data_IF_177882987349
#
_entry.id   IF_177882987349
#
_cell.length_a   1.000
_cell.length_b   1.000
_cell.length_c   1.000
_cell.angle_alpha   90.00
_cell.angle_beta   90.00
_cell.angle_gamma   90.00
#
_symmetry.space_group_name_H-M   'P 1'
#
loop_
_entity.id
_entity.type
_entity.pdbx_description
1 polymer ?
#
# COMPACT_ATOMS: atom_id res chain seq x y z
N UNK A 1 -17.41 5.17 -13.10
CA UNK A 1 -16.19 4.58 -13.84
C UNK A 1 -17.34 3.12 -14.19
N UNK A 2 -16.26 2.28 -15.40
CA UNK A 2 -16.97 1.51 -15.46
C UNK A 2 -16.21 0.37 -15.19
N UNK A 3 -16.77 -0.81 -14.51
CA UNK A 3 -15.65 -1.89 -14.44
C UNK A 3 -15.80 -3.57 -15.59
N UNK A 4 -14.72 -2.80 -16.38
CA UNK A 4 -14.29 -3.81 -17.55
C UNK A 4 -13.85 -5.49 -16.75
N UNK A 5 -13.20 -5.66 -15.64
CA UNK A 5 -12.61 -7.13 -15.31
C UNK A 5 -14.03 -7.47 -14.98
N UNK A 6 -14.42 -7.03 -13.64
CA UNK A 6 -15.38 -7.58 -13.19
C UNK A 6 -17.19 -7.66 -14.14
N UNK A 7 -17.63 -6.74 -15.22
CA UNK A 7 -18.22 -6.94 -16.04
C UNK A 7 -18.12 -8.32 -16.90
N UNK A 8 -17.07 -8.46 -17.24
CA UNK A 8 -16.71 -9.49 -18.32
C UNK A 8 -17.04 -11.22 -17.12
N UNK A 9 -15.95 -11.05 -15.95
CA UNK A 9 -16.04 -12.47 -15.55
C UNK A 9 -17.66 -12.56 -15.16
N UNK A 10 -18.46 -11.56 -14.75
CA UNK A 10 -19.97 -11.84 -13.86
C UNK A 10 -21.06 -12.22 -15.66
N UNK A 11 -20.22 -11.80 -16.39
CA UNK A 11 -21.17 -12.18 -17.76
C UNK A 11 -20.84 -13.41 -18.07
N UNK A 12 -19.61 -13.55 -18.17
CA UNK A 12 -19.15 -14.75 -18.49
C UNK A 12 -19.59 -15.82 -17.48
N UNK A 13 -19.52 -15.52 -15.89
CA UNK A 13 -20.19 -16.83 -15.04
C UNK A 13 -21.49 -17.02 -15.58
N UNK A 14 -22.27 -16.12 -16.40
CA UNK A 14 -23.85 -16.16 -16.30
C UNK A 14 -24.15 -17.20 -17.90
N UNK A 15 -22.73 -17.06 -18.37
CA UNK A 15 -23.12 -17.77 -20.23
C UNK A 15 -23.72 -18.56 -19.99
N UNK A 16 -23.81 -19.72 -18.77
CA UNK A 16 -23.70 -21.47 -18.97
C UNK A 16 -23.02 -21.76 -19.78
N UNK A 17 -21.79 -21.52 -20.02
CA UNK A 17 -20.35 -22.15 -20.57
C UNK A 17 -20.00 -23.26 -20.08
N UNK A 18 -19.95 -24.44 -20.81
CA UNK A 18 -19.08 -25.57 -20.46
C UNK A 18 -17.46 -25.23 -20.12
N UNK A 19 -16.78 -25.76 -18.78
CA UNK A 19 -15.55 -25.17 -18.34
C UNK A 19 -14.32 -26.09 -18.74
N UNK A 20 -14.25 -26.79 -19.68
CA UNK A 20 -13.12 -27.16 -20.15
C UNK A 20 -11.75 -26.69 -19.86
N UNK A 21 -11.65 -25.84 -19.29
CA UNK A 21 -10.38 -24.90 -18.89
C UNK A 21 -9.91 -24.92 -17.19
N UNK A 22 -9.03 -24.81 -16.87
CA UNK A 22 -8.75 -23.97 -15.31
C UNK A 22 -9.38 -22.90 -14.87
N UNK A 23 -9.93 -22.71 -13.58
CA UNK A 23 -9.41 -23.41 -12.71
C UNK A 23 -10.09 -25.20 -12.57
N UNK A 24 -9.59 -25.90 -11.42
CA UNK A 24 -10.21 -27.01 -11.55
C UNK A 24 -11.56 -27.31 -11.09
N UNK A 25 -12.01 -26.60 -10.13
CA UNK A 25 -13.24 -26.29 -9.60
C UNK A 25 -14.03 -26.33 -11.12
N UNK A 26 -13.83 -25.52 -12.08
CA UNK A 26 -14.89 -25.60 -13.12
C UNK A 26 -16.25 -24.53 -12.61
N UNK A 27 -15.77 -23.53 -12.14
CA UNK A 27 -16.93 -22.60 -11.29
C UNK A 27 -18.03 -22.95 -10.34
N UNK A 28 -17.47 -24.43 -9.22
CA UNK A 28 -18.33 -24.84 -8.79
C UNK A 28 -17.34 -24.91 -7.46
N UNK A 29 -17.48 -25.19 -6.56
CA UNK A 29 -17.03 -25.63 -4.88
C UNK A 29 -18.33 -25.15 -3.91
N UNK A 30 -17.28 -24.78 -2.78
CA UNK A 30 -17.89 -24.98 -1.47
C UNK A 30 -17.87 -23.58 -0.75
N UNK A 31 -16.61 -22.53 -1.44
CA UNK A 31 -16.68 -21.52 -1.08
C UNK A 31 -17.57 -19.95 -1.15
N UNK A 32 -18.11 -20.42 -2.75
CA UNK A 32 -19.59 -19.57 -3.08
C UNK A 32 -18.77 -18.62 -3.99
N UNK A 33 -17.47 -18.19 -3.97
CA UNK A 33 -17.06 -17.57 -5.18
C UNK A 33 -16.43 -18.34 -6.37
N UNK A 34 -16.47 -19.45 -6.54
CA UNK A 34 -15.44 -20.29 -7.64
C UNK A 34 -16.00 -19.56 -9.15
N UNK A 35 -17.54 -19.79 -9.42
CA UNK A 35 -17.99 -18.73 -10.37
C UNK A 35 -17.71 -18.03 -11.18
N UNK A 36 -16.98 -17.04 -9.99
CA UNK A 36 -16.11 -15.63 -10.63
C UNK A 36 -14.89 -16.12 -10.65
N UNK A 37 -13.87 -17.19 -10.18
CA UNK A 37 -12.61 -17.37 -10.39
C UNK A 37 -12.32 -17.99 -12.03
N UNK A 38 -11.39 -17.31 -12.55
CA UNK A 38 -11.46 -17.87 -13.72
C UNK A 38 -9.80 -17.53 -14.13
N UNK A 39 -10.03 -17.94 -15.15
CA UNK A 39 -8.31 -17.92 -16.20
C UNK A 39 -8.07 -17.45 -17.38
N UNK A 40 -7.47 -16.94 -17.92
CA UNK A 40 -7.17 -16.35 -19.47
C UNK A 40 -7.77 -16.63 -20.35
N UNK A 41 -9.10 -16.65 -20.39
CA UNK A 41 -10.04 -17.56 -21.33
C UNK A 41 -10.27 -16.03 -22.59
N UNK A 42 -10.74 -16.63 -23.44
CA UNK A 42 -10.64 -15.90 -24.55
C UNK A 42 -11.51 -14.35 -24.24
N UNK A 43 -10.93 -13.34 -24.39
CA UNK A 43 -12.25 -11.94 -23.81
C UNK A 43 -11.46 -11.64 -22.36
N UNK A 44 -10.87 -12.38 -21.61
CA UNK A 44 -10.63 -12.11 -20.54
C UNK A 44 -9.40 -11.18 -19.95
N UNK A 45 -8.55 -11.35 -21.50
CA UNK A 45 -7.22 -10.48 -21.03
C UNK A 45 -5.99 -10.74 -20.44
N UNK A 46 -4.88 -10.67 -20.58
CA UNK A 46 -3.69 -11.24 -19.73
C UNK A 46 -2.82 -10.44 -18.44
N UNK A 47 -2.53 -10.70 -17.42
CA UNK A 47 -2.14 -9.49 -16.49
C UNK A 47 -1.03 -9.04 -16.94
N UNK A 48 -0.16 -9.47 -17.32
CA UNK A 48 1.08 -8.84 -18.26
C UNK A 48 1.56 -9.36 -19.21
N UNK A 49 0.34 -9.26 -20.28
CA UNK A 49 -0.07 -8.80 -21.50
C UNK A 49 -1.16 -8.22 -22.04
N UNK A 50 -1.47 -7.20 -20.78
CA UNK A 50 -2.47 -6.54 -20.92
C UNK A 50 -2.62 -5.75 -21.96
N UNK A 51 -3.85 -5.91 -22.77
CA UNK A 51 -4.07 -5.17 -24.13
C UNK A 51 -5.54 -5.14 -24.15
N UNK A 52 -6.22 -5.28 -22.95
CA UNK A 52 -7.81 -5.52 -23.30
C UNK A 52 -8.10 -4.86 -22.21
N UNK A 53 -9.64 -5.89 -20.99
CA UNK A 53 -10.18 -5.40 -20.34
C UNK A 53 -9.05 -4.97 -18.78
N UNK A 54 -7.95 -5.13 -18.38
CA UNK A 54 -7.29 -5.51 -17.76
C UNK A 54 -6.60 -4.22 -18.08
N UNK A 55 -6.37 -3.84 -18.98
CA UNK A 55 -5.51 -2.25 -19.61
C UNK A 55 -6.92 -1.47 -19.47
N UNK A 56 -7.78 -1.34 -19.51
CA UNK A 56 -8.42 -0.69 -19.73
C UNK A 56 -9.00 0.03 -17.82
N UNK A 57 -9.44 -1.35 -17.00
CA UNK A 57 -9.46 -1.08 -15.59
C UNK A 57 -8.15 -0.33 -14.77
N UNK A 58 -6.44 -1.09 -15.43
CA UNK A 58 -5.73 -0.58 -14.94
C UNK A 58 -5.60 1.65 -15.24
N UNK A 59 -6.04 1.58 -16.83
CA UNK A 59 -6.26 2.97 -17.40
C UNK A 59 -7.11 4.05 -16.58
N UNK A 60 -7.96 2.74 -16.12
CA UNK A 60 -9.18 4.04 -14.98
C UNK A 60 -8.14 4.16 -13.84
N UNK A 61 -7.97 3.03 -13.53
CA UNK A 61 -6.90 3.65 -12.16
C UNK A 61 -5.94 4.69 -11.82
N UNK A 62 -5.09 4.92 -13.12
CA UNK A 62 -4.25 5.48 -13.54
C UNK A 62 -5.06 7.16 -13.78
N UNK A 63 -5.77 7.00 -13.86
CA UNK A 63 -6.79 8.29 -14.29
C UNK A 63 -6.66 8.56 -12.39
N UNK A 64 -8.09 7.77 -12.02
CA UNK A 64 -8.17 8.05 -10.87
C UNK A 64 -7.04 8.72 -10.03
N UNK A 65 -5.76 8.05 -9.99
CA UNK A 65 -4.44 8.40 -9.14
C UNK A 65 -3.96 9.83 -9.71
N UNK A 66 -4.19 10.08 -11.16
CA UNK A 66 -3.40 11.17 -11.56
C UNK A 66 -2.10 10.60 -12.13
N UNK A 67 -2.03 9.15 -12.11
CA UNK A 67 -0.53 8.92 -12.64
C UNK A 67 -0.48 8.67 -13.93
N UNK A 68 1.04 8.76 -14.54
CA UNK A 68 0.90 8.59 -16.55
C UNK A 68 0.57 6.91 -16.25
N UNK A 69 1.08 5.64 -15.44
CA UNK A 69 0.60 4.48 -15.43
C UNK A 69 0.10 4.06 -14.45
N UNK A 70 -0.79 2.76 -14.48
CA UNK A 70 -1.37 2.18 -12.84
C UNK A 70 -1.17 0.57 -13.09
N UNK A 71 -0.28 0.06 -12.57
CA UNK A 71 -0.20 -1.28 -12.97
C UNK A 71 -0.70 -2.43 -11.38
N UNK A 72 -1.78 -2.84 -11.61
CA UNK A 72 -2.27 -4.19 -10.93
C UNK A 72 -1.37 -5.20 -10.48
N UNK A 73 -1.18 -5.75 -9.46
CA UNK A 73 -0.59 -6.76 -8.37
C UNK A 73 -1.61 -7.86 -7.79
N UNK A 74 -1.72 -9.32 -7.92
CA UNK A 74 -2.27 -9.85 -7.27
C UNK A 74 -1.43 -10.64 -6.09
N UNK A 75 0.18 -9.64 -6.26
CA UNK A 75 1.08 -10.81 -5.24
C UNK A 75 1.35 -9.56 -4.02
N UNK A 76 0.58 -8.78 -4.14
CA UNK A 76 0.85 -7.41 -3.13
C UNK A 76 1.71 -6.56 -3.69
N UNK A 77 1.91 -5.44 -2.62
CA UNK A 77 3.06 -4.68 -2.96
C UNK A 77 4.68 -4.96 -3.11
N UNK A 78 4.59 -6.34 -2.33
CA UNK A 78 6.07 -7.55 -2.06
C UNK A 78 6.62 -7.48 -4.00
N UNK A 79 5.44 -7.77 -4.96
CA UNK A 79 5.56 -7.61 -6.23
C UNK A 79 6.43 -6.27 -6.60
N UNK A 80 5.48 -5.48 -6.58
CA UNK A 80 5.80 -3.62 -6.67
C UNK A 80 7.03 -3.53 -6.46
N UNK A 81 6.95 -3.37 -5.33
CA UNK A 81 8.47 -2.99 -4.63
C UNK A 81 9.98 -3.76 -5.50
N UNK A 82 9.24 -4.93 -5.49
CA UNK A 82 10.85 -5.65 -6.43
C UNK A 82 10.56 -5.10 -7.97
N UNK A 83 10.10 -4.65 -8.67
CA UNK A 83 9.42 -4.36 -9.67
C UNK A 83 10.19 -2.56 -9.94
N UNK A 84 9.85 -2.02 -8.92
CA UNK A 84 10.04 -1.02 -8.67
C UNK A 84 11.89 -0.63 -8.82
N UNK A 85 12.41 -1.43 -7.73
CA UNK A 85 13.92 -1.49 -7.43
C UNK A 85 14.86 -1.94 -8.74
N UNK A 86 13.83 -2.79 -9.60
CA UNK A 86 14.48 -3.63 -10.71
C UNK A 86 14.47 -2.39 -12.01
N UNK A 87 13.03 -1.92 -12.28
CA UNK A 87 13.09 -0.42 -12.86
C UNK A 87 14.15 0.66 -12.91
N UNK A 88 14.37 0.94 -11.69
CA UNK A 88 15.24 2.24 -11.42
C UNK A 88 16.97 1.51 -11.49
N UNK A 89 17.18 0.32 -11.01
CA UNK A 89 18.29 -0.02 -11.13
C UNK A 89 18.91 -0.09 -12.69
N UNK A 90 18.02 -0.80 -13.68
CA UNK A 90 18.67 -0.93 -14.71
C UNK A 90 18.36 0.40 -15.59
N UNK A 91 18.19 1.51 -15.01
CA UNK A 91 18.02 3.14 -15.65
C UNK A 91 19.54 3.76 -14.98
N UNK A 92 20.42 2.78 -14.53
CA UNK A 92 21.98 3.37 -13.59
C UNK A 92 22.90 2.40 -14.00
N UNK A 93 24.16 3.05 -13.84
CA UNK A 93 24.94 2.53 -13.57
C UNK A 93 25.19 1.96 -12.14
N UNK A 94 24.87 2.81 -11.15
CA UNK A 94 25.20 2.71 -9.94
C UNK A 94 24.20 1.33 -9.29
N UNK A 95 24.80 0.51 -8.60
CA UNK A 95 23.97 -0.81 -7.86
C UNK A 95 23.43 -0.61 -6.32
N UNK A 96 23.89 1.15 -5.83
CA UNK A 96 23.29 1.32 -4.54
C UNK A 96 22.51 2.25 -4.81
N UNK A 97 21.49 1.73 -3.43
CA UNK A 97 20.26 2.32 -2.80
C UNK A 97 20.13 2.71 -1.38
N UNK A 98 19.75 4.29 -1.94
CA UNK A 98 19.57 5.27 -0.20
C UNK A 98 18.25 4.50 0.21
N UNK A 99 18.44 3.97 1.34
CA UNK A 99 17.37 3.48 1.91
C UNK A 99 16.85 3.94 3.12
N UNK A 100 15.59 4.47 3.97
CA UNK A 100 15.64 4.58 5.26
C UNK A 100 15.46 3.16 6.00
N UNK A 101 15.98 2.96 6.99
CA UNK A 101 16.10 1.60 7.82
C UNK A 101 15.02 0.93 7.82
N UNK A 102 13.94 1.33 8.41
CA UNK A 102 12.30 0.70 8.52
C UNK A 102 11.66 -0.10 7.08
N UNK A 103 12.72 -0.30 6.00
CA UNK A 103 11.87 -0.80 4.56
C UNK A 103 11.63 -2.08 5.01
N UNK A 104 10.42 -2.49 4.54
CA UNK A 104 10.24 -3.93 4.24
C UNK A 104 10.76 -4.82 3.95
N UNK A 105 10.47 -5.94 4.73
CA UNK A 105 11.37 -7.20 4.36
C UNK A 105 11.87 -6.91 2.91
N UNK A 106 10.74 -6.94 2.12
CA UNK A 106 10.36 -7.24 0.23
C UNK A 106 11.36 -6.65 -0.24
N UNK A 107 11.74 -5.06 -0.02
CA UNK A 107 12.86 -4.68 0.03
C UNK A 107 14.40 -5.12 0.18
N UNK A 108 14.36 -5.34 1.15
CA UNK A 108 15.91 -6.46 1.93
C UNK A 108 15.97 -7.79 0.14
N UNK A 109 14.42 -8.61 0.22
CA UNK A 109 14.65 -9.31 -0.61
C UNK A 109 14.76 -9.20 -2.10
N UNK A 110 14.28 -8.05 -2.58
CA UNK A 110 14.73 -7.18 -4.01
C UNK A 110 16.28 -7.14 -3.86
N UNK A 111 16.95 -6.59 -3.04
CA UNK A 111 18.66 -6.51 -2.93
C UNK A 111 19.55 -7.54 -3.21
N UNK A 112 18.96 -8.65 -2.56
CA UNK A 112 19.67 -9.59 -2.61
C UNK A 112 18.80 -10.48 -4.11
N UNK A 113 18.06 -10.25 -4.62
CA UNK A 113 17.77 -10.82 -5.93
C UNK A 113 18.54 -10.11 -7.16
N UNK A 114 18.56 -9.12 -6.31
CA UNK A 114 18.78 -7.79 -7.85
C UNK A 114 20.50 -7.21 -7.83
N UNK A 115 21.13 -8.20 -6.70
CA UNK A 115 22.20 -7.83 -6.80
C UNK A 115 22.60 -6.02 -5.83
N UNK A 116 21.86 -5.86 -4.97
CA UNK A 116 22.19 -4.23 -5.12
C UNK A 116 22.68 -4.33 -3.85
N UNK A 117 23.82 -3.05 -3.76
CA UNK A 117 23.91 -2.08 -2.48
C UNK A 117 23.12 -1.20 -1.61
N UNK A 118 22.77 -1.30 -0.48
CA UNK A 118 21.82 -0.11 0.29
C UNK A 118 22.92 0.65 1.22
N UNK A 119 22.76 1.89 0.55
CA UNK A 119 23.03 2.65 2.24
C UNK A 119 22.31 3.33 3.36
N UNK A 120 21.81 2.75 4.41
CA UNK A 120 20.90 3.25 4.99
C UNK A 120 20.62 4.41 6.20
N UNK A 121 19.51 4.97 6.11
CA UNK A 121 19.31 5.94 6.47
C UNK A 121 18.74 5.97 8.04
N UNK A 122 19.59 5.86 9.20
CA UNK A 122 19.06 5.57 10.21
C UNK A 122 18.40 6.90 10.74
N UNK A 123 17.49 6.52 11.78
CA UNK A 123 16.76 7.31 12.64
C UNK A 123 17.55 8.15 13.81
N UNK A 124 17.25 9.46 14.28
CA UNK A 124 18.13 9.75 15.27
C UNK A 124 17.81 9.51 16.30
N UNK A 125 16.48 8.89 16.56
CA UNK A 125 16.45 8.33 18.16
C UNK A 125 16.19 6.84 17.36
N UNK A 126 16.48 5.70 18.72
CA UNK A 126 15.84 4.87 18.40
C UNK A 126 14.40 4.27 18.31
N UNK A 127 14.05 3.71 16.93
CA UNK A 127 13.05 2.94 16.63
C UNK A 127 12.88 1.87 16.06
N UNK A 128 12.18 0.88 15.76
CA UNK A 128 12.53 -0.69 15.51
C UNK A 128 11.15 -0.45 14.66
N UNK A 129 10.29 0.13 14.13
CA UNK A 129 9.08 0.35 13.07
C UNK A 129 9.31 1.48 12.44
N UNK A 130 9.64 2.93 13.11
CA UNK A 130 9.43 4.30 12.66
C UNK A 130 11.40 4.59 12.27
N UNK A 131 11.23 5.53 11.28
CA UNK A 131 12.70 5.77 10.60
C UNK A 131 12.63 7.41 9.94
N UNK A 132 12.14 8.33 10.92
CA UNK A 132 11.56 9.35 10.30
C UNK A 132 13.16 10.08 9.98
N UNK A 133 12.99 10.75 8.12
CA UNK A 133 14.28 10.61 7.59
C UNK A 133 13.85 12.19 6.81
N UNK A 134 14.79 13.50 7.41
CA UNK A 134 14.85 14.69 6.92
C UNK A 134 15.58 14.55 5.18
N UNK A 135 14.60 15.87 4.14
CA UNK A 135 15.05 16.31 3.37
C UNK A 135 16.87 16.49 3.25
N UNK A 136 17.18 16.91 4.72
CA UNK A 136 18.76 17.28 4.50
C UNK A 136 19.69 15.79 5.10
N UNK A 137 19.14 15.15 5.57
CA UNK A 137 19.43 13.32 5.61
C UNK A 137 19.64 13.02 4.05
N UNK A 138 18.44 13.22 3.71
CA UNK A 138 19.15 12.64 1.98
C UNK A 138 19.73 12.79 1.14
N UNK A 139 19.71 14.40 1.45
CA UNK A 139 20.88 15.27 0.53
C UNK A 139 22.50 15.23 0.85
N UNK A 140 22.55 14.77 2.16
CA UNK A 140 24.10 14.28 2.60
C UNK A 140 24.30 13.16 2.32
N UNK A 141 22.93 12.22 2.42
CA UNK A 141 23.61 10.44 2.28
C UNK A 141 24.08 10.65 0.26
N UNK A 142 23.40 11.63 -0.77
CA UNK A 142 23.39 11.20 -2.21
C UNK A 142 24.80 12.06 -2.44
N UNK A 143 25.28 13.43 -2.04
CA UNK A 143 26.43 14.00 -1.53
C UNK A 143 27.93 13.81 -1.15
N UNK A 144 27.69 12.31 -0.21
CA UNK A 144 28.30 11.79 0.04
C UNK A 144 29.28 10.55 -0.77
N UNK A 145 28.68 10.14 -1.62
CA UNK A 145 28.92 9.30 -3.13
C UNK A 145 29.47 9.91 -4.07
N UNK A 146 30.45 8.45 -4.26
CA UNK A 146 31.54 9.08 -5.45
C UNK A 146 30.43 9.34 -6.74
N UNK A 147 29.64 8.91 -6.84
CA UNK A 147 28.15 9.32 -7.78
C UNK A 147 26.60 8.90 -7.41
N UNK A 148 25.46 9.37 -8.40
CA UNK A 148 24.36 9.59 -8.14
C UNK A 148 23.73 7.92 -7.56
N UNK A 149 22.66 7.02 -6.66
CA UNK A 149 22.44 6.43 -6.17
C UNK A 149 21.39 5.96 -7.62
N UNK A 150 21.25 4.34 -7.61
CA UNK A 150 19.80 4.43 -8.44
C UNK A 150 18.52 4.66 -8.32
N UNK A 151 18.46 4.63 -6.67
CA UNK A 151 17.12 5.49 -6.26
C UNK A 151 17.36 5.76 -4.74
N UNK A 152 16.41 6.72 -4.19
CA UNK A 152 15.89 6.87 -2.75
C UNK A 152 15.01 5.83 -2.92
N UNK A 153 14.92 5.18 -1.52
CA UNK A 153 13.64 4.48 -1.11
C UNK A 153 12.94 4.67 0.07
N UNK A 154 11.86 5.06 0.31
CA UNK A 154 11.12 5.10 1.73
C UNK A 154 10.07 4.37 2.12
N UNK A 155 9.72 4.64 3.39
CA UNK A 155 8.46 4.18 3.30
C UNK A 155 7.61 4.79 4.13
N UNK A 156 6.46 5.27 3.41
CA UNK A 156 5.37 6.45 4.19
C UNK A 156 4.22 6.07 3.74
N UNK A 157 2.97 6.00 4.67
CA UNK A 157 3.28 5.57 5.81
C UNK A 157 3.97 5.02 6.38
N UNK A 158 4.71 4.83 7.65
CA UNK A 158 5.21 3.83 8.37
C UNK A 158 4.34 2.67 9.12
N UNK A 159 4.66 2.09 9.46
CA UNK A 159 3.86 0.83 10.12
C UNK A 159 2.95 1.55 11.47
N UNK A 160 3.74 2.39 12.41
CA UNK A 160 3.45 3.08 13.07
C UNK A 160 2.61 4.11 12.88
N UNK A 161 2.06 4.75 11.93
CA UNK A 161 1.21 6.05 11.02
C UNK A 161 1.92 7.20 10.78
N UNK A 162 3.75 7.08 11.10
CA UNK A 162 4.39 8.47 10.77
C UNK A 162 4.23 8.61 9.37
N UNK A 163 4.41 9.96 8.83
CA UNK A 163 4.29 9.92 7.56
C UNK A 163 5.87 10.67 7.40
N UNK A 164 6.54 10.54 5.84
CA UNK A 164 7.59 11.24 5.29
C UNK A 164 7.67 12.41 5.07
N UNK A 165 8.11 13.29 4.76
CA UNK A 165 7.99 14.66 4.52
C UNK A 165 8.90 14.75 3.11
N UNK A 166 7.49 13.84 2.13
CA UNK A 166 7.83 13.31 0.64
C UNK A 166 8.37 14.69 -0.36
N UNK A 167 7.47 15.55 0.06
CA UNK A 167 7.42 16.52 -1.14
C UNK A 167 8.86 17.57 -0.95
N UNK A 168 9.72 17.34 0.12
CA UNK A 168 10.73 17.75 0.42
C UNK A 168 11.80 17.27 -0.17
N UNK A 169 11.88 15.66 0.31
CA UNK A 169 12.70 14.59 -0.33
C UNK A 169 12.93 14.70 -1.75
N UNK A 170 11.26 14.53 -2.44
CA UNK A 170 11.57 14.04 -3.42
C UNK A 170 12.09 15.57 -4.34
N UNK A 171 11.90 16.96 -4.00
CA UNK A 171 12.72 18.00 -4.29
C UNK A 171 14.43 17.74 -4.23
N UNK A 172 14.52 17.65 -3.43
CA UNK A 172 16.07 16.86 -3.10
C UNK A 172 16.60 16.11 -4.04
N UNK A 173 16.03 14.82 -4.19
CA UNK A 173 16.37 13.82 -4.93
C UNK A 173 16.50 14.20 -6.42
N UNK A 174 15.20 14.88 -7.48
CA UNK A 174 15.20 15.07 -8.50
C UNK A 174 16.46 16.35 -8.87
N UNK A 175 16.33 17.49 -7.59
CA UNK A 175 17.83 18.59 -7.64
C UNK A 175 19.29 17.53 -8.02
N UNK A 176 19.04 16.20 -7.67
CA UNK A 176 20.28 15.67 -7.42
C UNK A 176 20.24 14.34 -8.78
N UNK A 177 18.83 14.35 -9.85
CA UNK A 177 18.88 13.46 -10.64
C UNK A 177 18.64 11.77 -10.70
N UNK A 178 18.11 11.94 -9.09
CA UNK A 178 17.95 10.44 -8.40
C UNK A 178 16.43 10.42 -8.19
N UNK A 179 16.10 9.44 -8.95
CA UNK A 179 14.43 8.52 -8.57
C UNK A 179 14.55 8.16 -6.97
N UNK A 180 12.99 9.16 -6.47
CA UNK A 180 12.09 8.83 -5.39
C UNK A 180 11.20 7.17 -5.33
N UNK A 181 11.50 6.46 -4.93
CA UNK A 181 10.26 5.56 -4.90
C UNK A 181 10.19 5.10 -3.42
N UNK A 182 8.54 4.82 -3.41
CA UNK A 182 7.94 5.19 -2.10
C UNK A 182 6.90 3.96 -1.79
N UNK A 183 7.30 2.96 -0.73
CA UNK A 183 6.16 2.16 -0.39
C UNK A 183 5.20 3.25 0.31
N UNK A 184 4.42 3.03 -0.09
CA UNK A 184 3.02 3.61 0.25
C UNK A 184 2.09 2.40 0.66
N UNK A 185 2.31 1.29 1.40
CA UNK A 185 1.68 0.01 1.70
C UNK A 185 0.60 0.45 2.36
N UNK A 186 0.86 1.16 3.40
CA UNK A 186 -0.38 1.73 4.22
C UNK A 186 -1.57 2.81 3.72
N UNK A 187 -1.15 3.51 2.18
CA UNK A 187 -1.14 5.05 2.36
C UNK A 187 -2.17 4.90 0.93
N UNK A 188 -3.18 3.80 0.49
CA UNK A 188 -3.44 3.75 -0.53
C UNK A 188 -4.77 4.62 -0.65
N UNK A 189 -5.21 5.15 0.28
CA UNK A 189 -6.79 5.72 0.32
C UNK A 189 -5.85 7.30 0.47
N UNK A 190 -4.67 8.16 0.56
CA UNK A 190 -3.96 9.07 0.93
C UNK A 190 -4.19 10.28 -0.13
N UNK A 191 -4.35 9.99 -1.16
CA UNK A 191 -5.06 10.21 -2.65
C UNK A 191 -6.37 11.49 -2.99
N UNK A 192 -7.00 10.16 -1.89
CA UNK A 192 -8.67 10.88 -1.83
C UNK A 192 -9.19 11.58 -0.76
N UNK A 193 -8.25 12.07 0.09
CA UNK A 193 -8.36 13.41 0.84
C UNK A 193 -8.93 14.47 0.15
N UNK A 194 -9.00 15.48 1.43
CA UNK A 194 -8.91 16.21 1.05
C UNK A 194 -8.31 17.78 0.47
N UNK A 195 -7.15 17.27 1.15
CA UNK A 195 -5.77 17.74 1.06
C UNK A 195 -4.89 16.23 0.54
N UNK A 196 -4.57 15.95 -0.71
CA UNK A 196 -4.19 14.80 -0.82
C UNK A 196 -2.59 14.80 -0.07
N UNK A 197 -2.05 13.42 0.23
CA UNK A 197 -0.96 13.23 0.98
C UNK A 197 -0.56 12.14 0.70
N UNK A 198 -0.90 11.56 -0.63
CA UNK A 198 -0.32 10.20 -1.54
C UNK A 198 1.16 10.65 -2.22
N UNK A 199 2.03 9.80 -2.07
CA UNK A 199 3.34 9.66 -2.41
C UNK A 199 3.37 10.69 -4.04
N UNK A 200 2.69 10.29 -4.65
CA UNK A 200 2.45 10.72 -6.28
C UNK A 200 2.06 12.13 -5.91
N UNK A 201 1.70 12.43 -5.41
CA UNK A 201 0.91 13.88 -5.08
C UNK A 201 1.96 15.01 -4.50
N UNK A 202 3.15 14.50 -4.29
CA UNK A 202 3.91 14.71 -3.53
C UNK A 202 5.70 14.80 -3.92
N UNK A 203 5.27 14.37 -5.10
CA UNK A 203 6.37 14.03 -6.21
C UNK A 203 7.23 12.95 -6.30
N UNK A 204 7.00 11.71 -5.94
CA UNK A 204 7.72 10.29 -5.88
C UNK A 204 7.13 9.82 -7.48
N UNK A 205 8.48 9.56 -7.86
CA UNK A 205 8.75 8.89 -9.30
C UNK A 205 7.64 7.90 -9.51
N UNK A 206 7.87 6.81 -8.28
CA UNK A 206 6.89 5.50 -8.30
C UNK A 206 6.73 5.20 -7.14
N UNK A 207 5.46 4.64 -6.97
CA UNK A 207 5.69 4.04 -5.72
C UNK A 207 3.93 2.67 -5.77
N UNK A 208 4.01 1.91 -4.70
CA UNK A 208 3.29 1.00 -4.67
C UNK A 208 2.07 0.90 -3.50
N UNK A 209 1.46 0.36 -3.74
CA UNK A 209 -0.20 0.79 -3.10
C UNK A 209 -1.08 -0.83 -2.28
N UNK A 210 -0.46 -1.27 -1.02
CA UNK A 210 -0.98 -2.26 -0.80
C UNK A 210 -2.69 -2.11 -0.66
N UNK A 211 -2.91 -1.93 -1.71
CA UNK A 211 -4.85 -1.31 -1.87
C UNK A 211 -5.81 -1.90 -1.04
N UNK A 212 -5.60 -3.40 -0.70
CA UNK A 212 -6.30 -4.27 0.41
C UNK A 212 -6.23 -4.51 1.75
N UNK A 213 -5.06 -3.19 2.24
CA UNK A 213 -4.92 -2.71 3.71
C UNK A 213 -5.89 -1.85 3.86
N UNK A 214 -6.52 -0.72 3.11
CA UNK A 214 -7.02 0.47 3.69
C UNK A 214 -8.26 0.61 2.57
N UNK A 215 -8.54 -0.35 1.16
CA UNK A 215 -9.32 0.08 0.20
C UNK A 215 -10.22 -1.21 0.65
N UNK A 216 -11.16 -1.42 0.18
CA UNK A 216 -12.33 -2.58 -0.02
C UNK A 216 -11.79 -3.60 -1.52
N UNK A 217 -10.51 -3.71 -0.98
CA UNK A 217 -10.16 -5.04 -1.75
C UNK A 217 -9.55 -6.02 -0.99
N UNK A 218 -9.89 -7.51 -1.78
CA UNK A 218 -9.11 -8.65 -1.38
C UNK A 218 -7.44 -8.52 -1.55
N UNK A 219 -7.30 -9.47 0.00
CA UNK A 219 -6.10 -9.67 0.25
C UNK A 219 -4.91 -10.28 -0.83
N UNK A 220 -3.82 -9.12 -1.18
CA UNK A 220 -3.33 -9.08 -2.75
C UNK A 220 -3.21 -8.42 -3.34
N UNK A 221 -4.56 -7.92 -3.18
CA UNK A 221 -4.34 -6.75 -4.64
C UNK A 221 -4.21 -5.44 -3.74
N UNK A 222 -3.09 -4.86 -5.12
CA UNK A 222 -1.92 -3.82 -5.32
C UNK A 222 -2.03 -3.18 -5.85
N UNK A 223 -1.22 -1.80 -5.79
CA UNK A 223 -0.87 -1.14 -7.28
C UNK A 223 0.08 -0.77 -7.66
N UNK A 224 1.11 -1.19 -8.38
CA UNK A 224 2.24 0.09 -8.53
C UNK A 224 2.08 1.15 -9.71
N UNK A 225 2.65 2.24 -9.07
CA UNK A 225 2.24 3.19 -9.71
C UNK A 225 3.16 4.03 -10.07
N UNK A 226 3.50 4.60 -11.33
CA UNK A 226 4.43 5.71 -12.46
C UNK A 226 4.02 6.81 -12.49
N UNK A 227 4.90 8.10 -12.26
CA UNK A 227 4.46 9.01 -11.88
C UNK A 227 4.28 9.78 -13.45
N UNK A 228 3.90 10.86 -14.22
CA UNK A 228 3.79 11.63 -15.17
C UNK A 228 5.46 12.36 -15.35
N UNK A 229 6.04 12.76 -14.42
CA UNK A 229 7.23 12.80 -14.88
C UNK A 229 8.56 12.14 -14.63
N UNK A 230 8.28 10.57 -14.46
CA UNK A 230 9.39 9.63 -14.58
C UNK A 230 8.78 8.85 -16.04
N UNK A 231 10.57 8.43 -16.28
CA UNK A 231 10.00 7.55 -17.86
C UNK A 231 10.56 6.35 -17.18
N UNK A 232 9.99 5.29 -16.75
CA UNK A 232 10.96 3.93 -16.54
C UNK A 232 10.77 2.48 -17.88
N UNK A 233 10.54 3.43 -18.59
CA UNK A 233 10.31 2.84 -20.19
C UNK A 233 9.33 2.86 -20.15
N UNK A 234 8.63 1.23 -21.62
CA UNK A 234 7.57 1.43 -22.16
C UNK A 234 6.65 0.57 -21.01
N UNK A 235 4.95 0.60 -21.29
CA UNK A 235 4.05 0.34 -19.84
C UNK A 235 4.44 -1.86 -20.24
N UNK A 236 5.41 -1.90 -21.66
CA UNK A 236 5.61 -3.10 -21.64
C UNK A 236 6.53 -3.52 -20.76
N UNK A 237 7.81 -2.68 -20.63
CA UNK A 237 8.68 -2.65 -19.95
C UNK A 237 8.37 -3.14 -18.28
N UNK A 238 7.26 -2.49 -17.97
CA UNK A 238 6.86 -2.25 -16.38
C UNK A 238 6.33 -3.66 -16.31
N UNK A 239 5.49 -4.19 -17.19
CA UNK A 239 4.75 -5.26 -17.26
C UNK A 239 5.76 -6.48 -16.82
N UNK A 240 6.72 -6.36 -17.82
CA UNK A 240 7.61 -7.54 -17.79
C UNK A 240 8.49 -7.23 -16.78
N UNK A 241 8.63 -6.26 -15.92
CA UNK A 241 9.64 -6.24 -14.86
C UNK A 241 8.37 -7.00 -13.43
N UNK A 242 7.29 -6.71 -13.74
CA UNK A 242 6.02 -7.18 -12.97
C UNK A 242 6.07 -9.02 -13.11
N UNK A 243 5.98 -9.27 -14.30
CA UNK A 243 5.98 -10.61 -14.16
C UNK A 243 7.40 -11.64 -13.72
N UNK A 244 8.56 -10.84 -13.73
CA UNK A 244 9.34 -11.53 -13.21
C UNK A 244 9.43 -12.28 -11.70
N UNK A 245 8.79 -11.31 -10.91
CA UNK A 245 8.37 -11.36 -9.36
C UNK A 245 7.57 -11.70 -9.32
N UNK A 246 5.92 -11.83 -10.39
CA UNK A 246 5.09 -12.52 -10.29
C UNK A 246 4.31 -13.94 -10.46
N UNK A 247 3.13 -14.44 -10.27
CA UNK A 247 2.41 -15.57 -10.72
C UNK A 247 2.37 -15.44 -12.04
N UNK A 248 2.87 -16.73 -12.93
CA UNK A 248 1.92 -16.95 -14.20
C UNK A 248 0.77 -17.00 -13.91
N UNK A 249 -0.12 -16.97 -13.02
CA UNK A 249 -1.80 -17.77 -12.96
C UNK A 249 -2.15 -16.19 -11.96
N UNK A 250 -2.64 -15.38 -12.16
CA UNK A 250 -2.90 -13.86 -11.38
C UNK A 250 -4.31 -14.49 -10.77
N UNK A 251 -4.63 -14.00 -9.65
CA UNK A 251 -5.85 -14.19 -9.53
C UNK A 251 -7.38 -13.11 -9.96
N UNK A 252 -8.21 -13.79 -10.91
CA UNK A 252 -9.16 -12.83 -11.31
C UNK A 252 -9.80 -12.47 -10.37
N UNK A 253 -10.42 -13.01 -9.23
CA UNK A 253 -10.79 -12.62 -7.97
C UNK A 253 -10.15 -11.45 -7.08
N UNK A 254 -9.38 -11.13 -7.85
CA UNK A 254 -8.28 -10.01 -6.96
C UNK A 254 -8.55 -9.16 -7.71
N UNK A 255 -8.09 -9.31 -9.14
CA UNK A 255 -8.47 -8.07 -10.06
C UNK A 255 -10.07 -7.38 -10.66
N UNK A 256 -10.62 -8.57 -10.19
CA UNK A 256 -12.33 -7.61 -9.81
C UNK A 256 -12.05 -7.06 -8.56
N UNK A 257 -11.69 -7.22 -7.73
CA UNK A 257 -11.87 -6.21 -6.39
C UNK A 257 -11.04 -5.17 -6.81
N UNK A 258 -9.73 -5.07 -7.24
CA UNK A 258 -9.34 -3.74 -7.46
C UNK A 258 -10.24 -2.80 -8.95
N UNK A 259 -10.70 -3.39 -9.58
CA UNK A 259 -11.61 -3.04 -10.40
C UNK A 259 -12.43 -2.52 -10.45
N UNK A 260 -13.50 -2.87 -9.00
CA UNK A 260 -14.53 -2.38 -8.58
C UNK A 260 -14.43 -1.41 -7.56
N UNK A 261 -13.06 -1.44 -6.68
CA UNK A 261 -12.21 -0.56 -6.05
C UNK A 261 -12.38 0.74 -6.61
N UNK A 262 -11.76 0.80 -7.91
CA UNK A 262 -12.06 1.97 -8.83
C UNK A 262 -13.29 2.80 -9.49
N UNK A 263 -13.99 2.07 -9.37
CA UNK A 263 -15.84 2.21 -9.33
C UNK A 263 -16.12 2.82 -7.94
N UNK A 264 -15.45 1.97 -7.20
CA UNK A 264 -16.03 2.83 -5.53
C UNK A 264 -15.39 4.25 -5.28
N UNK A 265 -14.09 4.12 -5.89
CA UNK A 265 -13.21 5.36 -5.49
C UNK A 265 -13.55 6.61 -6.17
N UNK A 266 -14.24 6.25 -7.61
CA UNK A 266 -14.99 7.41 -8.57
C UNK A 266 -16.32 7.83 -7.96
N UNK A 267 -16.92 7.27 -7.10
CA UNK A 267 -18.17 7.33 -6.50
C UNK A 267 -17.94 7.66 -5.45
N UNK A 268 -18.36 6.76 -4.29
CA UNK A 268 -18.82 8.04 -3.03
C UNK A 268 -17.44 7.65 -2.14
N UNK A 269 -16.36 6.72 -2.60
CA UNK A 269 -15.57 6.15 -2.13
C UNK A 269 -14.94 7.77 -1.49
N UNK A 270 -14.68 8.92 -1.84
CA UNK A 270 -13.62 10.16 -1.58
C UNK A 270 -14.74 10.40 0.14
N UNK A 271 -16.13 10.22 -0.22
CA UNK A 271 -16.68 11.19 0.90
C UNK A 271 -16.73 10.14 2.24
N UNK A 272 -16.59 9.06 1.93
CA UNK A 272 -16.50 7.64 2.83
C UNK A 272 -15.30 7.55 3.50
N UNK A 273 -14.40 7.68 3.00
CA UNK A 273 -12.72 8.20 3.73
C UNK A 273 -12.82 8.99 4.46
N UNK A 274 -13.23 10.22 3.80
CA UNK A 274 -13.33 11.63 4.69
C UNK A 274 -14.33 11.20 6.44
N UNK A 275 -15.21 10.63 6.03
CA UNK A 275 -16.55 10.60 6.79
C UNK A 275 -15.62 9.30 8.28
N UNK A 276 -14.62 8.77 7.59
CA UNK A 276 -13.74 7.20 8.55
C UNK A 276 -12.65 7.91 8.95
N UNK A 277 -12.20 9.52 8.18
CA UNK A 277 -10.75 9.90 9.26
C UNK A 277 -11.22 11.06 10.21
N UNK A 278 -12.44 11.47 10.07
CA UNK A 278 -13.50 12.23 10.78
C UNK A 278 -13.10 11.44 12.28
N UNK A 279 -13.94 9.96 12.29
CA UNK A 279 -14.14 8.90 12.89
C UNK A 279 -13.22 8.43 13.73
N UNK A 280 -12.04 8.40 12.87
CA UNK A 280 -10.48 7.90 13.53
C UNK A 280 -9.87 9.26 14.43
N UNK A 281 -10.41 10.29 13.92
CA UNK A 281 -9.55 11.72 14.72
C UNK A 281 -10.16 11.55 15.84
N UNK A 282 -11.83 11.22 16.05
CA UNK A 282 -12.54 11.55 17.27
C UNK A 282 -12.23 10.07 18.12
N UNK A 283 -11.88 8.97 17.45
CA UNK A 283 -11.28 8.05 18.32
C UNK A 283 -9.74 8.36 19.03
N UNK A 284 -8.91 9.05 18.31
CA UNK A 284 -7.95 9.93 18.30
C UNK A 284 -7.83 10.22 20.01
N UNK A 285 -8.76 11.93 19.61
CA UNK A 285 -9.28 12.32 20.82
C UNK A 285 -9.20 11.99 22.22
N UNK A 286 -10.87 11.13 22.11
CA UNK A 286 -11.31 9.92 23.23
C UNK A 286 -10.09 9.77 23.90
N UNK A 287 -9.25 8.93 23.31
CA UNK A 287 -8.57 8.16 23.55
C UNK A 287 -7.04 9.08 24.35
N UNK A 288 -6.46 10.10 23.60
CA UNK A 288 -5.89 11.02 24.57
C UNK A 288 -6.61 12.09 25.72
N UNK A 289 -7.55 12.02 25.91
CA UNK A 289 -9.03 12.88 27.02
C UNK A 289 -8.96 11.25 27.60
N UNK A 290 -8.49 10.24 27.83
CA UNK A 290 -8.43 9.23 29.12
C UNK A 290 -7.22 8.84 29.42
N UNK A 291 -5.98 9.59 28.97
CA UNK A 291 -5.09 10.01 29.21
C UNK A 291 -4.07 8.68 28.71
N UNK A 292 -4.33 8.32 27.59
CA UNK A 292 -3.77 7.35 26.50
C UNK A 292 -3.01 8.25 25.53
N UNK A 293 -1.38 7.59 25.47
CA UNK A 293 -0.34 8.51 24.01
C UNK A 293 -0.88 7.93 22.97
N UNK A 294 -1.68 9.24 22.30
CA UNK A 294 -1.92 8.81 20.52
C UNK A 294 -0.75 8.99 20.25
N UNK A 295 0.02 8.39 19.00
CA UNK A 295 0.92 8.83 18.08
C UNK A 295 1.07 8.58 16.54
N UNK A 296 1.54 9.14 15.82
CA UNK A 296 1.40 8.68 14.10
C UNK A 296 0.57 10.11 13.98
N UNK A 297 0.78 10.32 12.21
CA UNK A 297 0.11 11.30 11.62
C UNK A 297 -0.67 11.16 10.36
N UNK A 298 -0.90 9.69 10.23
CA UNK A 298 -1.70 9.00 9.35
C UNK A 298 -2.78 8.77 9.54
N UNK A 299 -4.12 9.38 8.73
CA UNK A 299 -5.48 9.67 9.53
C UNK A 299 -6.31 8.32 9.92
N UNK A 300 -6.10 7.64 9.34
CA UNK A 300 -7.15 6.19 9.23
C UNK A 300 -6.24 5.50 10.57
N UNK A 301 -5.27 5.83 11.11
CA UNK A 301 -4.42 4.57 11.69
C UNK A 301 -4.34 5.11 13.52
N UNK A 302 -4.71 3.79 14.35
CA UNK A 302 -4.91 4.97 15.79
C UNK A 302 -3.60 4.03 16.47
N UNK A 303 -2.15 4.64 16.59
CA UNK A 303 -1.71 4.45 17.24
C UNK A 303 -1.15 4.58 18.34
N UNK A 304 -1.33 3.73 19.63
CA UNK A 304 -1.20 4.23 21.31
C UNK A 304 0.08 3.88 21.95
N UNK A 305 0.71 4.26 22.21
CA UNK A 305 2.28 4.28 23.03
C UNK A 305 1.98 3.73 24.09
N UNK A 306 2.18 2.86 24.59
CA UNK A 306 1.77 2.49 25.73
C UNK A 306 2.55 1.22 26.28
N UNK A 307 2.76 1.69 27.56
CA UNK A 307 3.84 0.37 28.10
C UNK A 307 3.33 -0.91 28.36
N UNK A 308 1.68 -1.50 28.31
CA UNK A 308 1.31 -2.55 28.42
C UNK A 308 -0.04 -2.73 27.15
N UNK A 309 0.50 -2.69 25.75
CA UNK A 309 -0.17 -2.79 25.18
C UNK A 309 -0.37 -4.20 24.45
N UNK A 310 0.37 -5.09 25.17
CA UNK A 310 -0.01 -6.53 25.11
C UNK A 310 -1.58 -7.01 25.83
N UNK A 311 -1.21 -6.65 26.99
CA UNK A 311 -2.54 -6.09 28.07
C UNK A 311 -3.76 -5.49 27.12
N UNK A 312 -3.82 -4.66 26.57
CA UNK A 312 -4.71 -3.65 25.86
C UNK A 312 -5.11 -4.61 24.62
N UNK A 313 -4.07 -5.06 24.10
CA UNK A 313 -4.50 -5.81 22.91
C UNK A 313 -5.73 -7.29 23.22
N UNK A 314 -5.30 -7.81 24.79
CA UNK A 314 -6.10 -8.92 25.22
C UNK A 314 -7.26 -8.57 25.41
N UNK A 315 -7.25 -7.15 25.92
CA UNK A 315 -8.54 -6.67 26.46
C UNK A 315 -9.39 -6.28 25.15
N UNK A 316 -9.04 -5.62 24.05
CA UNK A 316 -9.65 -5.56 23.00
C UNK A 316 -10.75 -6.78 22.22
N UNK A 317 -9.52 -7.90 22.50
CA UNK A 317 -10.10 -9.35 21.62
C UNK A 317 -11.42 -10.05 22.94
N UNK A 318 -11.39 -9.46 23.84
CA UNK A 318 -12.42 -9.32 25.10
C UNK A 318 -13.65 -8.81 24.92
N UNK A 319 -13.04 -7.99 24.17
CA UNK A 319 -14.70 -7.07 23.42
C UNK A 319 -14.86 -7.33 22.34
N UNK A 320 -14.20 -8.20 21.92
CA UNK A 320 -14.85 -8.81 20.14
C UNK A 320 -13.81 -8.17 19.31
N UNK A 321 -13.37 -7.42 19.62
CA UNK A 321 -11.93 -6.64 18.44
C UNK A 321 -11.19 -6.70 17.98
N UNK A 322 -10.46 -7.17 16.89
CA UNK A 322 -8.80 -7.38 17.08
C UNK A 322 -7.73 -6.12 16.08
N UNK A 323 -7.12 -5.81 17.10
CA UNK A 323 -5.83 -4.74 16.45
C UNK A 323 -5.22 -5.35 15.34
N UNK A 324 -4.82 -4.66 14.41
CA UNK A 324 -3.30 -5.22 13.42
C UNK A 324 -2.32 -5.29 13.73
N UNK A 325 -2.09 -4.63 15.31
CA UNK A 325 -0.42 -5.01 16.11
C UNK A 325 -0.42 -4.91 17.22
N UNK A 326 0.22 -5.32 17.93
CA UNK A 326 0.58 -5.33 19.23
C UNK A 326 2.27 -5.48 19.68
N UNK A 327 2.93 -4.96 20.18
CA UNK A 327 4.33 -5.14 21.05
C UNK A 327 4.01 -4.66 22.49
N UNK A 328 4.80 -4.77 22.88
CA UNK A 328 5.03 -4.11 24.40
C UNK A 328 4.77 -2.86 24.88
N UNK A 329 4.86 -1.88 23.81
CA UNK A 329 5.10 -0.35 23.87
C UNK A 329 4.20 -0.15 23.14
N UNK A 330 3.20 -0.76 21.40
CA UNK A 330 2.46 -0.23 20.93
C UNK A 330 1.20 -0.86 20.61
N UNK A 331 0.38 -0.07 20.41
CA UNK A 331 -1.27 -0.98 19.65
C UNK A 331 -1.31 -0.47 18.18
N UNK A 332 -1.65 -0.72 17.52
CA UNK A 332 -1.83 -0.09 16.53
C UNK A 332 -3.17 -0.48 15.58
N UNK A 333 -3.99 0.40 15.73
CA UNK A 333 -5.74 0.04 14.78
C UNK A 333 -5.68 0.69 13.52
N UNK A 334 -6.42 -0.06 12.62
CA UNK A 334 -6.32 0.59 10.96
C UNK A 334 -8.17 0.25 10.77
N UNK A 335 -8.40 1.65 10.85
CA UNK A 335 -9.60 2.38 10.49
C UNK A 335 -9.76 2.13 8.65
N UNK A 336 -11.20 2.05 8.54
CA UNK A 336 -11.38 2.15 6.99
C UNK A 336 -13.20 2.37 7.11
N UNK A 337 -13.72 2.38 5.96
CA UNK A 337 -14.89 3.17 5.72
C UNK A 337 -16.18 2.10 6.40
N UNK A 338 -15.86 0.51 6.29
CA UNK A 338 -16.55 -0.40 6.72
C UNK A 338 -16.29 -0.55 8.37
N UNK A 339 -16.18 0.46 9.01
CA UNK A 339 -16.12 -0.01 10.54
C UNK A 339 -17.10 0.87 10.77
N UNK A 340 -18.06 0.41 11.73
CA UNK A 340 -19.07 0.37 12.20
C UNK A 340 -19.04 1.28 13.42
N UNK A 341 -19.95 2.21 13.88
CA UNK A 341 -20.03 3.00 14.83
C UNK A 341 -19.96 1.78 16.25
N UNK A 342 -20.59 0.92 16.09
CA UNK A 342 -19.91 -0.72 17.32
C UNK A 342 -18.73 -0.64 17.37
N UNK A 343 -18.11 -0.87 16.39
CA UNK A 343 -16.57 -1.36 16.21
C UNK A 343 -15.85 0.12 17.77
N UNK A 344 -16.06 0.92 16.88
CA UNK A 344 -15.52 2.07 17.88
C UNK A 344 -15.81 2.19 18.83
N UNK A 345 -17.19 1.50 19.57
CA UNK A 345 -17.33 1.74 20.73
C UNK A 345 -16.68 0.51 21.61
N UNK A 346 -16.68 -1.15 20.93
CA UNK A 346 -16.28 -1.95 21.61
C UNK A 346 -14.31 -1.14 21.90
N UNK A 347 -13.77 -0.92 20.84
CA UNK A 347 -12.64 -0.20 21.15
C UNK A 347 -12.58 0.96 22.37
N UNK A 348 -13.70 1.81 22.41
CA UNK A 348 -13.68 2.47 23.85
C UNK A 348 -13.55 2.09 25.16
N UNK A 349 -14.98 1.34 24.99
CA UNK A 349 -15.01 0.18 26.43
C UNK A 349 -13.65 -0.31 27.01
N UNK A 350 -13.05 -1.16 25.78
CA UNK A 350 -11.58 -1.92 25.77
C UNK A 350 -10.66 -1.00 26.68
N UNK A 351 -10.32 0.16 26.06
CA UNK A 351 -9.74 1.05 26.75
C UNK A 351 -9.63 1.73 27.82
N UNK A 352 -11.31 1.74 28.63
CA UNK A 352 -11.97 2.44 29.83
C UNK A 352 -11.56 1.44 30.68
N UNK A 353 -11.20 0.01 30.69
CA UNK A 353 -11.22 -0.82 31.87
C UNK A 353 -9.72 -0.60 32.14
N UNK A 354 -8.68 0.04 31.19
CA UNK A 354 -7.20 -0.10 31.43
C UNK A 354 -6.78 1.23 31.87
N UNK A 355 -5.51 1.71 32.53
CA UNK A 355 -5.28 2.53 33.20
C UNK A 355 -4.00 2.90 31.69
N UNK A 356 -3.44 3.67 31.37
CA UNK A 356 -2.00 3.81 30.93
C UNK A 356 -1.16 3.52 31.39
N UNK A 357 -0.53 2.46 30.73
CA UNK A 357 1.23 2.29 31.80
C UNK A 357 1.94 3.15 30.72
N UNK A 358 3.53 3.25 31.41
CA UNK A 358 4.42 4.13 30.94
C UNK A 358 4.38 3.78 29.42
N UNK A 359 4.90 4.85 28.80
CA UNK A 359 5.30 4.93 27.08
C UNK A 359 6.45 4.58 27.08
N UNK A 360 6.53 3.33 26.31
CA UNK A 360 7.72 2.90 25.55
C UNK A 360 8.67 3.89 24.82
N UNK A 361 9.93 3.46 24.31
CA UNK A 361 10.98 3.97 23.81
C UNK A 361 10.87 3.85 22.43
#
# INVERSE_FOLDING_TARGET
MDTPVFDFVRDYARSGRARLHMPGHKGRGALGCEALDITEVRGADSLYEAAGIIERSERNAAELFGSRSTFYSTEGSSQCIKAMLCLASRRSESRTVIAARNAHKSFVHALALLDLDVRWLWPEEYSLLGCPVSAAAVASAIDSMDGPPCAVYLTSPDYLGSVQPVAEIAAVCHERGVPLLVDNAHGAYLHFLEKPMHPLDLGADMCCDSAHKTLPVLTGGAYLHVSRGFDPGSDGDVRRMMSVFGSTSPSYLIMQSLDLCNAYLAGEGRELIAGSAAKAGALKERLAGMGWRVTGGEPLKVTVNCGNALEVSERLRAHGAECEYADPDFVVLMLSPQNSGEDISRVLAAFSELAPGEPGH
#
